data_IF_855182649566
#
_entry.id   IF_855182649566
#
_cell.length_a   1.000
_cell.length_b   1.000
_cell.length_c   1.000
_cell.angle_alpha   90.00
_cell.angle_beta   90.00
_cell.angle_gamma   90.00
#
_symmetry.space_group_name_H-M   'P 1'
#
loop_
_entity.id
_entity.type
_entity.pdbx_description
1 polymer ?
#
# COMPACT_ATOMS: atom_id res chain seq x y z
N UNK A 1 -18.83 -4.12 -11.85
CA UNK A 1 -19.82 -4.29 -10.47
C UNK A 1 -19.14 -3.83 -9.34
N UNK A 2 -19.15 -3.62 -8.10
CA UNK A 2 -18.59 -3.71 -7.13
C UNK A 2 -17.80 -2.62 -6.68
N UNK A 3 -17.51 -1.56 -7.62
CA UNK A 3 -16.96 -0.36 -7.21
C UNK A 3 -18.08 0.73 -7.20
N UNK A 4 -18.00 1.83 -6.38
CA UNK A 4 -18.84 2.21 -5.82
C UNK A 4 -19.00 3.62 -5.41
N UNK A 5 -19.08 4.74 -6.21
CA UNK A 5 -19.38 5.76 -5.56
C UNK A 5 -20.04 6.21 -4.23
N UNK A 6 -21.34 5.88 -3.85
CA UNK A 6 -22.08 5.36 -3.15
C UNK A 6 -22.13 3.89 -2.51
N UNK A 7 -21.99 3.20 -1.52
CA UNK A 7 -22.29 2.22 -1.28
C UNK A 7 -24.06 2.07 -0.67
N UNK A 8 -24.56 0.78 -1.47
CA UNK A 8 -25.83 0.71 -1.56
C UNK A 8 -26.17 0.72 -0.10
N UNK A 9 -27.37 1.09 -0.24
CA UNK A 9 -28.20 1.34 1.31
C UNK A 9 -28.67 -0.28 2.24
N UNK A 10 -28.77 -1.08 1.35
CA UNK A 10 -28.70 -2.91 1.76
C UNK A 10 -27.15 -3.23 2.73
N UNK A 11 -26.65 -2.62 1.78
CA UNK A 11 -25.09 -3.48 2.73
C UNK A 11 -25.01 -2.03 3.65
N UNK A 12 -25.23 -3.45 5.10
CA UNK A 12 -25.45 -2.50 6.36
C UNK A 12 -24.65 -3.48 6.87
N UNK A 13 -24.01 -4.56 6.27
CA UNK A 13 -23.54 -5.61 7.28
C UNK A 13 -21.95 -6.53 6.16
N UNK A 14 -21.13 -6.60 6.46
CA UNK A 14 -20.18 -7.69 5.63
C UNK A 14 -19.04 -8.48 6.47
N UNK A 15 -18.61 -9.31 5.99
CA UNK A 15 -17.61 -10.31 6.81
C UNK A 15 -16.51 -9.68 7.34
N UNK A 16 -16.11 -8.84 6.31
CA UNK A 16 -14.71 -8.27 6.28
C UNK A 16 -14.62 -6.50 6.34
N UNK A 17 -13.82 -5.86 6.95
CA UNK A 17 -13.71 -4.23 6.67
C UNK A 17 -12.24 -4.27 6.05
N UNK A 18 -11.96 -3.58 4.92
CA UNK A 18 -10.89 -3.02 4.90
C UNK A 18 -10.57 -1.53 4.58
N UNK A 19 -9.89 -0.67 5.30
CA UNK A 19 -10.11 0.34 5.84
C UNK A 19 -8.95 1.61 5.33
N UNK A 20 -9.06 1.72 3.82
CA UNK A 20 -8.08 2.03 2.89
C UNK A 20 -7.46 1.31 2.18
N UNK A 21 -8.04 1.62 0.69
CA UNK A 21 -7.50 0.65 -0.02
C UNK A 21 -6.55 1.39 -0.86
N UNK A 22 -5.33 1.46 -0.14
CA UNK A 22 -3.67 1.44 -0.47
C UNK A 22 -3.04 -0.18 -0.69
N UNK A 23 -1.38 0.01 -0.77
CA UNK A 23 -0.89 -1.19 -1.26
C UNK A 23 -1.54 -2.45 -0.87
N UNK A 24 -1.48 -2.39 0.89
CA UNK A 24 -1.53 -3.34 1.28
C UNK A 24 -2.80 -4.10 1.42
N UNK A 25 -3.87 -2.72 1.58
CA UNK A 25 -5.23 -3.27 1.74
C UNK A 25 -5.70 -3.66 0.61
N UNK A 26 -5.44 -3.05 -0.85
CA UNK A 26 -5.71 -4.02 -2.22
C UNK A 26 -5.64 -5.33 -2.31
N UNK A 27 -4.31 -5.80 -1.77
CA UNK A 27 -3.67 -7.13 -1.92
C UNK A 27 -4.39 -7.95 -0.92
N UNK A 28 -4.48 -7.43 0.29
CA UNK A 28 -5.16 -7.98 1.44
C UNK A 28 -6.87 -8.49 0.90
N UNK A 29 -7.55 -7.32 0.23
CA UNK A 29 -8.95 -7.82 0.33
C UNK A 29 -9.03 -8.85 -1.63
N UNK A 30 -8.38 -8.46 -2.72
CA UNK A 30 -8.24 -9.36 -3.43
C UNK A 30 -8.37 -10.82 -2.92
N UNK A 31 -7.19 -11.09 -2.23
CA UNK A 31 -6.61 -12.35 -1.86
C UNK A 31 -7.86 -13.15 -0.78
N UNK A 32 -8.05 -12.71 -0.02
CA UNK A 32 -9.50 -13.02 0.64
C UNK A 32 -10.58 -13.48 -0.55
N UNK A 33 -10.68 -12.43 -1.28
CA UNK A 33 -12.22 -12.50 -2.00
C UNK A 33 -11.86 -13.71 -3.14
N UNK A 34 -10.03 -14.27 -3.15
CA UNK A 34 -9.84 -15.17 -4.32
C UNK A 34 -9.75 -16.60 -3.95
N UNK A 35 -9.75 -16.67 -2.23
CA UNK A 35 -9.77 -17.75 -1.47
C UNK A 35 -10.95 -17.99 -0.77
N UNK A 36 -11.66 -17.33 -0.80
CA UNK A 36 -13.14 -17.63 -0.20
C UNK A 36 -14.10 -16.50 -1.02
N UNK A 37 -14.56 -16.83 -2.27
CA UNK A 37 -15.41 -16.09 -2.79
C UNK A 37 -17.03 -16.05 -1.89
N UNK A 38 -17.10 -16.75 -0.76
CA UNK A 38 -18.17 -16.62 0.06
C UNK A 38 -18.47 -15.43 1.11
N UNK A 39 -17.03 -14.43 0.97
CA UNK A 39 -16.85 -13.78 2.00
C UNK A 39 -17.53 -12.54 1.24
N UNK A 40 -18.10 -11.82 2.40
CA UNK A 40 -18.66 -10.45 1.88
C UNK A 40 -17.41 -9.46 2.37
N UNK A 41 -16.72 -8.62 1.53
CA UNK A 41 -15.38 -7.99 1.66
C UNK A 41 -15.99 -5.92 1.07
N UNK A 42 -15.90 -5.58 2.48
CA UNK A 42 -16.15 -3.93 1.94
C UNK A 42 -14.37 -3.04 2.14
N UNK A 43 -13.59 -2.66 1.22
CA UNK A 43 -12.92 -1.82 1.03
C UNK A 43 -13.26 -0.10 1.07
N UNK A 44 -13.00 0.15 1.81
CA UNK A 44 -13.28 1.65 1.91
C UNK A 44 -12.32 2.69 2.22
N UNK A 45 -12.08 3.50 0.77
CA UNK A 45 -10.98 4.35 0.27
C UNK A 45 -11.05 5.84 0.29
N UNK A 46 -10.50 6.42 1.60
CA UNK A 46 -10.52 8.52 1.34
C UNK A 46 -10.26 9.06 0.06
N UNK A 47 -9.52 8.20 -0.86
CA UNK A 47 -9.17 9.13 -1.69
C UNK A 47 -10.05 9.05 -3.55
N UNK A 48 -9.83 9.01 -4.26
CA UNK A 48 -10.77 8.90 -5.17
C UNK A 48 -10.52 7.60 -5.62
N UNK A 49 -10.94 6.97 -6.90
CA UNK A 49 -10.67 6.04 -7.97
C UNK A 49 -9.71 6.47 -8.60
N UNK A 50 -8.67 6.32 -8.95
CA UNK A 50 -7.37 6.64 -9.81
C UNK A 50 -7.55 5.88 -11.12
N UNK A 51 -8.66 5.21 -11.56
CA UNK A 51 -8.31 4.31 -12.94
C UNK A 51 -8.93 5.90 -14.28
N UNK A 52 -8.11 5.90 -15.51
CA UNK A 52 -8.22 6.66 -16.40
C UNK A 52 -7.86 8.12 -15.97
N UNK A 53 -7.01 8.04 -14.63
CA UNK A 53 -6.43 9.36 -14.34
C UNK A 53 -4.73 9.67 -15.03
N UNK A 54 -4.64 10.60 -16.12
CA UNK A 54 -3.49 10.34 -16.32
C UNK A 54 -2.46 10.44 -15.95
N UNK A 55 -2.76 11.23 -14.75
CA UNK A 55 -1.11 11.59 -13.69
C UNK A 55 -0.92 9.98 -12.76
N UNK A 56 -1.93 8.92 -13.00
CA UNK A 56 -2.11 7.92 -11.99
C UNK A 56 -1.58 6.75 -12.98
N UNK A 57 -2.06 6.83 -14.17
CA UNK A 57 -1.52 5.81 -15.10
C UNK A 57 -0.44 6.03 -16.04
N UNK A 58 -0.05 6.93 -16.59
CA UNK A 58 1.39 6.90 -16.87
C UNK A 58 2.85 6.99 -16.23
N UNK A 59 3.68 6.89 -16.05
CA UNK A 59 4.72 6.50 -15.32
C UNK A 59 4.84 7.89 -15.56
N UNK A 60 5.57 8.27 -16.72
CA UNK A 60 6.66 10.02 -16.75
C UNK A 60 5.56 11.29 -16.23
N UNK A 61 4.36 11.34 -15.86
CA UNK A 61 3.64 11.71 -15.00
C UNK A 61 3.41 12.09 -13.54
N UNK A 62 4.42 11.11 -12.84
CA UNK A 62 4.39 10.47 -11.59
C UNK A 62 4.49 12.12 -10.69
N UNK A 63 5.39 12.95 -11.18
CA UNK A 63 5.61 14.20 -10.40
C UNK A 63 4.43 15.05 -10.35
N UNK A 64 3.38 14.89 -10.99
CA UNK A 64 2.15 15.54 -10.49
C UNK A 64 1.43 15.28 -9.79
N UNK A 65 1.40 13.85 -9.01
CA UNK A 65 0.51 13.76 -8.13
C UNK A 65 1.28 14.72 -7.06
N UNK A 66 2.32 15.56 -7.19
CA UNK A 66 2.90 16.09 -5.68
C UNK A 66 2.62 17.98 -5.98
N UNK A 67 1.67 17.74 -6.90
CA UNK A 67 1.23 19.44 -7.09
C UNK A 67 0.09 19.24 -5.69
N UNK A 68 0.35 20.77 -5.59
CA UNK A 68 -0.60 21.37 -4.34
C UNK A 68 -2.08 21.21 -4.62
N UNK A 69 -2.42 21.09 -5.98
CA UNK A 69 -3.62 20.95 -6.28
C UNK A 69 -4.27 19.32 -6.57
N UNK A 70 -3.31 18.90 -6.83
CA UNK A 70 -3.78 17.23 -6.54
C UNK A 70 -4.83 16.56 -5.72
N UNK A 71 -5.21 15.97 -5.94
CA UNK A 71 -6.18 15.48 -5.40
C UNK A 71 -6.05 13.79 -5.54
N UNK A 72 -4.73 12.83 -5.78
CA UNK A 72 -4.11 11.81 -5.60
C UNK A 72 -3.33 11.80 -4.17
N UNK A 73 -2.87 13.00 -3.33
CA UNK A 73 -1.68 12.83 -2.67
C UNK A 73 -2.47 13.65 -1.32
N UNK A 74 -2.36 13.25 -0.29
CA UNK A 74 -3.12 14.07 1.29
C UNK A 74 -1.12 14.55 1.58
N UNK A 75 -1.00 15.95 2.16
CA UNK A 75 -0.11 16.60 2.82
C UNK A 75 -0.27 16.97 4.12
N UNK A 76 0.71 15.99 4.43
CA UNK A 76 0.35 16.38 6.46
C UNK A 76 1.59 17.26 6.98
N UNK A 77 1.52 18.35 7.37
CA UNK A 77 2.44 19.19 8.11
C UNK A 77 2.62 18.61 9.71
N UNK A 78 4.51 18.55 9.23
CA UNK A 78 4.49 18.12 11.45
C UNK A 78 4.51 19.69 11.65
N UNK A 79 4.92 19.50 12.83
CA UNK A 79 5.21 20.76 14.03
C UNK A 79 6.67 21.18 13.65
N UNK A 80 6.88 22.54 13.89
CA UNK A 80 8.42 22.68 13.95
C UNK A 80 9.05 21.84 14.73
N UNK A 81 10.77 21.96 14.40
CA UNK A 81 11.29 21.07 14.79
C UNK A 81 13.20 21.92 14.74
N UNK A 82 13.46 22.17 16.06
CA UNK A 82 14.81 22.74 16.17
C UNK A 82 15.77 22.23 15.67
N UNK A 83 16.02 20.54 15.30
CA UNK A 83 16.56 19.97 14.76
C UNK A 83 16.68 20.02 13.15
N UNK A 84 15.71 20.68 12.77
CA UNK A 84 15.29 21.15 11.15
C UNK A 84 15.08 22.94 10.90
N UNK A 85 16.07 23.08 11.86
CA UNK A 85 15.96 24.75 11.83
C UNK A 85 14.58 25.68 12.01
N UNK A 86 14.00 25.33 13.17
CA UNK A 86 12.57 25.16 13.46
C UNK A 86 11.25 25.15 12.17
N UNK A 87 11.73 24.50 10.90
CA UNK A 87 10.82 24.38 9.73
C UNK A 87 10.08 23.45 10.52
N UNK A 88 8.30 23.61 9.42
CA UNK A 88 7.82 22.36 9.14
C UNK A 88 7.46 21.50 8.57
N UNK A 89 8.08 20.35 8.32
CA UNK A 89 7.85 19.87 6.29
C UNK A 89 6.97 18.78 6.60
N UNK A 90 6.32 19.05 5.24
CA UNK A 90 5.65 18.52 4.63
C UNK A 90 5.35 16.86 3.75
N UNK A 91 4.89 16.35 4.53
CA UNK A 91 5.06 14.83 4.24
C UNK A 91 4.13 14.16 3.34
N UNK A 92 4.29 13.69 2.15
CA UNK A 92 3.08 13.27 1.75
C UNK A 92 2.54 12.22 1.67
N UNK A 93 1.41 11.75 1.19
CA UNK A 93 1.21 10.21 1.25
C UNK A 93 0.20 10.11 0.43
N UNK A 94 -0.27 9.16 0.03
CA UNK A 94 -1.38 8.25 -1.01
C UNK A 94 -2.27 9.00 -0.59
N UNK A 95 -3.53 9.55 -1.52
CA UNK A 95 -5.37 9.42 -1.26
C UNK A 95 -5.85 9.37 -2.66
N UNK A 96 -5.53 7.99 -3.11
CA UNK A 96 -5.88 7.68 -4.07
C UNK A 96 -6.13 6.06 -4.05
N UNK A 97 -7.73 5.65 -4.18
CA UNK A 97 -6.85 4.03 -4.59
C UNK A 97 -5.97 3.25 -5.38
N UNK A 98 -5.05 2.34 -4.94
CA UNK A 98 -3.98 1.56 -4.86
C UNK A 98 -3.11 2.68 -3.91
N UNK A 99 -3.13 3.76 -3.38
CA UNK A 99 -2.82 4.51 -2.60
C UNK A 99 -1.02 5.19 -2.93
N UNK A 100 -0.07 4.70 -2.11
CA UNK A 100 1.45 5.10 -3.01
C UNK A 100 1.45 4.43 -4.00
N UNK A 101 0.82 3.12 -4.29
CA UNK A 101 1.37 2.60 -5.61
C UNK A 101 0.84 2.85 -7.14
N UNK A 102 -0.31 3.88 -6.56
CA UNK A 102 -0.96 4.80 -8.27
C UNK A 102 -0.24 6.06 -8.13
N UNK A 103 0.69 6.97 -7.56
CA UNK A 103 1.30 7.79 -7.17
C UNK A 103 2.94 7.62 -7.14
N UNK A 104 3.92 6.44 -6.72
CA UNK A 104 5.24 7.01 -6.53
C UNK A 104 6.15 6.69 -7.47
N UNK A 105 7.21 6.90 -7.45
CA UNK A 105 8.38 6.73 -8.00
C UNK A 105 8.40 5.55 -9.56
N UNK A 106 8.12 4.43 -9.09
CA UNK A 106 7.87 3.23 -9.36
C UNK A 106 9.06 2.50 -8.98
N UNK A 107 10.19 3.05 -8.67
CA UNK A 107 11.49 2.16 -8.38
C UNK A 107 11.45 1.01 -7.33
N UNK A 108 11.79 -0.13 -8.48
CA UNK A 108 11.73 -1.54 -7.82
C UNK A 108 13.17 -1.60 -6.57
N UNK A 109 12.82 -1.71 -5.37
CA UNK A 109 13.65 -2.08 -4.62
C UNK A 109 13.11 -2.85 -3.19
N UNK A 110 14.13 -4.04 -2.67
CA UNK A 110 13.96 -4.85 -2.08
C UNK A 110 14.18 -4.54 -0.84
N UNK A 111 13.88 -4.84 0.55
CA UNK A 111 14.97 -4.51 1.90
C UNK A 111 15.74 -5.92 1.78
N UNK A 112 16.95 -5.42 2.36
CA UNK A 112 18.00 -6.50 2.41
C UNK A 112 17.46 -7.78 4.01
N UNK A 113 18.33 -9.01 3.95
CA UNK A 113 17.94 -9.81 4.34
C UNK A 113 18.02 -9.96 6.32
N UNK A 114 18.71 -8.82 6.36
CA UNK A 114 18.89 -7.83 7.74
C UNK A 114 18.07 -7.71 8.31
N UNK A 115 17.00 -6.73 7.29
CA UNK A 115 15.49 -6.06 7.55
C UNK A 115 14.27 -6.93 8.17
N UNK A 116 14.34 -7.67 7.62
CA UNK A 116 13.45 -8.64 7.67
C UNK A 116 14.01 -9.62 9.27
N UNK A 117 15.48 -9.94 9.33
CA UNK A 117 16.05 -11.13 10.63
C UNK A 117 15.58 -10.26 11.54
N UNK A 118 15.97 -8.62 11.63
CA UNK A 118 15.76 -8.24 13.00
C UNK A 118 14.30 -7.71 13.39
N UNK A 119 13.37 -7.86 12.91
CA UNK A 119 12.58 -7.85 13.59
C UNK A 119 12.13 -9.08 14.81
N UNK A 120 12.75 -10.31 14.60
CA UNK A 120 12.78 -11.08 15.36
C UNK A 120 10.69 -11.38 15.98
N UNK A 121 10.27 -11.72 14.84
CA UNK A 121 8.88 -11.98 14.60
C UNK A 121 8.63 -13.47 14.24
N UNK A 122 8.48 -14.36 15.09
CA UNK A 122 8.43 -15.78 14.25
C UNK A 122 6.85 -15.71 12.74
N UNK A 123 7.58 -15.84 11.43
CA UNK A 123 6.74 -15.86 10.22
C UNK A 123 7.22 -14.99 9.30
N UNK A 124 8.38 -13.78 10.00
CA UNK A 124 8.96 -12.70 9.24
C UNK A 124 10.52 -12.83 9.26
N UNK A 125 10.67 -14.13 9.38
CA UNK A 125 12.34 -13.77 8.97
C UNK A 125 12.29 -13.90 7.37
N UNK A 126 13.64 -13.02 6.79
CA UNK A 126 13.83 -13.44 5.47
C UNK A 126 13.40 -14.58 4.48
N UNK A 127 13.79 -15.79 4.78
CA UNK A 127 13.41 -17.00 4.46
C UNK A 127 11.89 -17.27 4.53
N UNK A 128 10.98 -16.97 5.25
CA UNK A 128 10.00 -17.48 5.78
C UNK A 128 8.91 -16.32 4.80
N UNK A 129 9.61 -14.88 4.66
CA UNK A 129 8.65 -13.86 3.49
C UNK A 129 9.11 -14.29 2.54
N UNK A 130 10.37 -14.71 1.92
CA UNK A 130 10.68 -15.07 0.05
C UNK A 130 10.33 -15.90 -0.49
N UNK A 131 8.63 -16.76 -0.14
CA UNK A 131 7.97 -17.04 -0.82
C UNK A 131 6.63 -16.27 -1.08
N UNK A 132 6.58 -15.22 -0.63
CA UNK A 132 5.19 -14.03 -0.65
C UNK A 132 6.20 -13.29 -1.28
N UNK A 133 7.18 -12.76 -1.57
CA UNK A 133 7.91 -11.92 -2.31
C UNK A 133 8.08 -12.28 -3.73
N UNK A 134 8.32 -13.57 -3.47
CA UNK A 134 8.41 -14.49 -4.88
C UNK A 134 6.77 -14.29 -5.81
N UNK A 135 5.99 -14.85 -5.02
CA UNK A 135 4.23 -14.82 -5.65
C UNK A 135 4.51 -13.26 -6.03
N UNK A 136 4.52 -11.99 -5.70
CA UNK A 136 4.33 -10.42 -5.59
C UNK A 136 4.75 -10.03 -7.22
N UNK A 137 5.47 -11.28 -7.60
CA UNK A 137 6.13 -10.08 -8.71
C UNK A 137 6.42 -11.45 -9.77
N UNK A 138 6.34 -10.99 -11.16
CA UNK A 138 6.80 -11.75 -12.28
C UNK A 138 7.90 -10.40 -12.95
N UNK A 139 9.31 -10.98 -12.30
CA UNK A 139 10.75 -10.44 -13.02
C UNK A 139 10.97 -10.47 -14.05
N UNK A 140 11.50 -9.69 -14.67
CA UNK A 140 12.12 -9.71 -15.89
C UNK A 140 13.41 -8.46 -16.36
N UNK A 141 13.60 -8.27 -14.50
CA UNK A 141 15.00 -7.95 -14.53
C UNK A 141 16.52 -8.90 -14.86
N UNK A 142 17.96 -8.24 -14.48
CA UNK A 142 19.36 -8.77 -14.93
C UNK A 142 19.05 -9.77 -13.69
N UNK A 143 18.78 -9.91 -12.32
CA UNK A 143 18.76 -10.56 -11.41
C UNK A 143 18.62 -11.87 -11.56
N UNK A 144 19.04 -12.72 -10.61
CA UNK A 144 18.20 -14.70 -11.03
C UNK A 144 17.02 -15.20 -10.61
N UNK A 145 16.65 -15.61 -11.23
CA UNK A 145 15.50 -16.44 -10.82
C UNK A 145 15.08 -17.29 -9.83
N UNK A 146 16.17 -17.63 -8.63
CA UNK A 146 15.62 -18.46 -7.84
C UNK A 146 15.55 -17.49 -6.46
N UNK A 147 15.91 -16.46 -6.99
CA UNK A 147 15.43 -14.81 -5.86
C UNK A 147 14.24 -14.79 -6.40
N UNK A 148 13.81 -14.60 -7.76
CA UNK A 148 12.89 -13.97 -8.00
C UNK A 148 11.36 -14.48 -8.56
N UNK A 149 10.38 -13.73 -8.60
CA UNK A 149 9.03 -14.43 -8.87
C UNK A 149 8.88 -13.95 -10.04
N UNK A 150 8.70 -15.59 -11.03
CA UNK A 150 7.80 -15.40 -12.26
C UNK A 150 6.11 -15.14 -12.98
N UNK A 151 5.73 -15.62 -11.90
CA UNK A 151 3.83 -15.20 -11.95
C UNK A 151 2.95 -14.50 -11.23
N UNK A 152 4.10 -13.55 -10.62
CA UNK A 152 3.17 -12.67 -10.04
C UNK A 152 2.59 -11.56 -10.64
N UNK A 153 1.47 -10.84 -9.81
CA UNK A 153 0.60 -9.80 -10.76
C UNK A 153 1.47 -8.86 -11.02
N UNK A 154 2.25 -8.26 -10.14
CA UNK A 154 3.36 -7.14 -11.09
C UNK A 154 4.48 -7.49 -11.55
N UNK A 155 4.43 -6.85 -12.95
CA UNK A 155 5.68 -7.15 -13.40
C UNK A 155 6.84 -6.12 -12.92
N UNK A 156 7.80 -6.66 -12.99
CA UNK A 156 9.28 -5.76 -12.58
C UNK A 156 9.94 -5.57 -13.52
N UNK A 157 10.41 -4.63 -14.12
CA UNK A 157 11.15 -4.73 -15.76
C UNK A 157 12.28 -3.13 -15.41
N UNK A 158 12.83 -3.00 -16.62
CA UNK A 158 14.10 -1.80 -16.76
C UNK A 158 12.59 -0.31 -17.51
N UNK A 159 11.54 -0.80 -17.79
CA UNK A 159 10.97 -0.02 -18.39
C UNK A 159 11.05 -0.15 -19.73
N UNK A 160 10.36 0.69 -20.52
CA UNK A 160 10.12 0.93 -22.31
C UNK A 160 11.54 1.78 -22.94
N UNK A 161 11.79 2.54 -21.81
CA UNK A 161 12.76 3.44 -22.42
C UNK A 161 13.86 3.66 -21.02
N UNK A 162 14.79 4.03 -21.50
CA UNK A 162 16.13 4.07 -20.58
C UNK A 162 17.09 5.27 -21.23
N UNK A 163 17.89 5.59 -20.22
CA UNK A 163 18.99 6.54 -21.04
C UNK A 163 20.18 5.91 -20.99
N UNK A 164 20.77 4.94 -21.72
CA UNK A 164 22.09 3.82 -21.54
C UNK A 164 23.24 5.23 -21.51
N UNK A 165 23.41 6.37 -22.00
CA UNK A 165 24.40 6.84 -22.03
C UNK A 165 24.58 7.74 -20.57
N UNK A 166 23.56 8.11 -19.82
CA UNK A 166 23.52 8.62 -18.39
C UNK A 166 23.78 7.60 -17.58
N UNK A 167 22.97 5.91 -17.80
CA UNK A 167 23.13 5.10 -16.71
C UNK A 167 24.56 4.75 -16.95
N UNK A 168 25.58 4.44 -18.09
CA UNK A 168 27.04 3.92 -18.11
C UNK A 168 28.09 5.15 -17.59
N UNK A 169 27.44 6.52 -17.53
CA UNK A 169 28.27 7.36 -16.84
C UNK A 169 28.09 7.58 -15.97
N UNK A 170 26.71 7.29 -14.81
CA UNK A 170 26.80 6.90 -13.23
C UNK A 170 27.38 5.85 -12.77
N UNK A 171 26.95 4.97 -13.54
CA UNK A 171 27.44 3.80 -12.93
C UNK A 171 29.35 3.40 -13.43
N UNK A 172 30.24 4.31 -14.58
CA UNK A 172 31.17 4.44 -14.34
C UNK A 172 32.38 5.37 -13.83
N UNK A 173 31.56 6.76 -13.28
CA UNK A 173 31.78 7.39 -12.76
C UNK A 173 32.19 6.92 -11.17
N UNK A 174 30.82 6.19 -10.57
CA UNK A 174 31.01 5.33 -9.34
C UNK A 174 31.75 4.47 -9.20
N UNK A 175 32.34 3.16 -9.89
CA UNK A 175 33.43 2.55 -10.66
C UNK A 175 34.85 3.04 -10.35
N UNK A 176 34.98 4.28 -10.53
CA UNK A 176 36.41 5.03 -10.09
C UNK A 176 36.55 5.39 -8.86
N UNK A 177 35.50 5.58 -8.21
CA UNK A 177 35.32 5.31 -6.76
C UNK A 177 35.20 4.42 -5.92
N UNK A 178 35.76 3.01 -6.45
CA UNK A 178 35.56 2.25 -5.59
C UNK A 178 33.93 1.42 -5.88
N UNK A 179 32.94 1.73 -6.35
CA UNK A 179 31.89 1.26 -5.89
C UNK A 179 31.84 0.39 -7.35
N UNK A 180 31.32 -1.45 -7.22
CA UNK A 180 31.10 -1.88 -8.16
C UNK A 180 29.96 -1.84 -8.21
N UNK A 181 30.09 -1.99 -10.00
CA UNK A 181 28.35 -2.22 -10.59
C UNK A 181 27.62 -4.11 -9.89
N UNK A 182 26.70 -4.08 -9.95
CA UNK A 182 25.94 -5.43 -8.94
C UNK A 182 24.16 -6.01 -10.03
N UNK A 183 24.72 -6.56 -10.17
CA UNK A 183 23.55 -7.08 -11.48
C UNK A 183 22.07 -6.84 -11.06
N UNK A 184 22.39 -7.23 -9.21
CA UNK A 184 21.15 -7.59 -8.83
C UNK A 184 21.10 -7.15 -7.51
N UNK A 185 21.21 -5.68 -6.93
CA UNK A 185 21.36 -5.35 -4.92
C UNK A 185 19.94 -5.30 -4.81
N UNK A 186 19.06 -6.16 -5.37
CA UNK A 186 17.57 -6.50 -5.24
C UNK A 186 17.86 -8.01 -4.49
N UNK A 187 18.56 -8.87 -4.36
CA UNK A 187 18.98 -10.07 -4.43
C UNK A 187 18.58 -10.35 -2.61
N UNK A 188 18.04 -9.42 -1.97
CA UNK A 188 18.52 -9.38 -0.46
C UNK A 188 19.75 -9.46 0.17
N UNK A 189 20.80 -10.06 -0.59
CA UNK A 189 22.33 -10.37 0.09
C UNK A 189 23.25 -9.08 -0.54
N UNK A 190 23.06 -8.78 -1.52
CA UNK A 190 23.96 -7.97 -2.27
C UNK A 190 23.65 -6.88 -1.76
N UNK A 191 25.03 -5.89 -0.89
CA UNK A 191 25.04 -4.36 -0.60
C UNK A 191 26.48 -3.67 -1.00
N UNK A 192 26.49 -2.53 -0.71
CA UNK A 192 27.94 -1.75 -1.44
C UNK A 192 27.91 -1.54 -2.62
N UNK A 193 26.94 -1.36 -3.59
CA UNK A 193 27.39 -1.03 -4.96
C UNK A 193 26.18 -0.60 -5.88
N UNK A 194 26.40 -0.50 -6.72
CA UNK A 194 25.63 0.21 -7.92
C UNK A 194 24.59 -0.69 -8.71
N UNK A 195 23.61 -0.78 -9.36
CA UNK A 195 22.69 -1.02 -9.77
C UNK A 195 22.00 0.08 -11.27
N UNK A 196 21.83 -0.58 -12.29
CA UNK A 196 21.10 -0.38 -13.30
C UNK A 196 19.41 -0.51 -12.49
N UNK A 197 18.78 1.06 -13.04
CA UNK A 197 17.42 0.59 -12.55
C UNK A 197 16.26 0.01 -12.85
N UNK A 198 15.81 -0.33 -12.39
CA UNK A 198 14.56 -1.76 -12.40
C UNK A 198 13.29 -0.96 -11.64
N UNK A 199 12.30 -1.45 -12.43
CA UNK A 199 11.04 -0.39 -12.30
C UNK A 199 9.83 -1.56 -11.62
N UNK A 200 8.95 -1.26 -11.31
CA UNK A 200 7.47 -1.59 -11.04
C UNK A 200 6.26 -0.97 -12.46
N UNK A 201 7.31 -1.12 -13.54
CA UNK A 201 6.85 -0.67 -14.81
C UNK A 201 6.61 -2.21 -15.64
N UNK A 202 5.36 -2.32 -16.34
CA UNK A 202 4.85 -3.26 -16.99
C UNK A 202 6.16 -3.25 -18.41
N UNK A 203 6.33 -4.26 -19.31
CA UNK A 203 6.43 -4.33 -20.13
C UNK A 203 6.39 -3.21 -21.76
N UNK A 204 4.62 -3.31 -21.58
CA UNK A 204 3.93 -2.22 -22.09
C UNK A 204 4.30 -0.99 -21.84
N UNK A 205 4.78 -0.26 -20.91
CA UNK A 205 4.97 1.16 -20.68
C UNK A 205 4.22 1.49 -19.78
N UNK A 206 3.45 0.84 -18.62
CA UNK A 206 2.25 1.29 -17.66
C UNK A 206 2.56 1.25 -16.61
N UNK A 207 1.88 2.08 -15.56
CA UNK A 207 2.18 2.07 -14.39
C UNK A 207 1.16 0.53 -14.30
N UNK A 208 1.93 0.50 -12.70
CA UNK A 208 1.36 -1.16 -12.21
C UNK A 208 0.58 -0.37 -10.76
N UNK A 209 -0.31 0.17 -10.69
CA UNK A 209 -0.88 -0.02 -9.24
C UNK A 209 -1.50 -1.13 -8.31
N UNK A 210 -1.82 -1.33 -7.06
CA UNK A 210 -2.48 -2.53 -6.62
C UNK A 210 -3.77 -2.50 -7.04
N UNK A 211 -4.12 -1.27 -6.83
CA UNK A 211 -6.07 -1.28 -7.59
C UNK A 211 -6.48 -2.16 -8.71
N UNK A 212 -5.43 -1.57 -9.93
CA UNK A 212 -5.10 -2.28 -11.13
C UNK A 212 -5.51 -3.39 -11.00
N UNK A 213 -3.78 -3.91 -10.38
CA UNK A 213 -3.68 -5.62 -10.51
C UNK A 213 -4.22 -6.47 -9.52
N UNK A 214 -4.67 -5.81 -8.71
CA UNK A 214 -5.10 -7.18 -7.50
C UNK A 214 -6.88 -6.62 -7.44
N UNK A 215 -7.40 -5.64 -7.19
CA UNK A 215 -8.65 -5.62 -7.35
C UNK A 215 -9.83 -5.60 -8.30
N UNK A 216 -9.01 -4.72 -9.75
CA UNK A 216 -9.73 -4.66 -10.59
C UNK A 216 -9.95 -5.93 -11.19
N UNK A 217 -9.00 -7.14 -11.14
CA UNK A 217 -9.31 -8.25 -12.02
C UNK A 217 -11.03 -8.99 -11.13
N UNK A 218 -10.60 -8.90 -10.03
CA UNK A 218 -11.69 -9.60 -8.64
C UNK A 218 -13.25 -8.66 -9.00
N UNK A 219 -13.06 -7.86 -9.69
CA UNK A 219 -13.95 -6.65 -9.61
C UNK A 219 -14.53 -6.99 -11.15
N UNK A 220 -13.91 -7.59 -11.95
CA UNK A 220 -14.45 -7.74 -13.34
C UNK A 220 -14.91 -8.71 -13.78
N UNK A 221 -14.05 -9.69 -13.22
CA UNK A 221 -14.36 -11.58 -13.87
C UNK A 221 -15.82 -12.36 -13.55
N UNK A 222 -16.76 -11.22 -12.53
CA UNK A 222 -17.75 -12.23 -12.50
C UNK A 222 -18.03 -13.08 -11.06
N UNK A 223 -17.13 -13.78 -10.35
CA UNK A 223 -16.24 -14.72 -9.71
C UNK A 223 -16.87 -13.74 -8.31
N UNK A 224 -16.73 -13.26 -7.99
CA UNK A 224 -16.23 -12.30 -6.36
C UNK A 224 -17.37 -11.21 -6.33
N UNK A 225 -18.70 -11.50 -6.49
CA UNK A 225 -19.46 -10.49 -6.57
C UNK A 225 -19.95 -9.84 -5.09
N UNK A 226 -19.13 -10.26 -4.17
CA UNK A 226 -19.58 -10.22 -2.73
C UNK A 226 -17.83 -9.07 -2.52
N UNK A 227 -17.56 -8.68 -3.49
CA UNK A 227 -15.88 -7.72 -3.10
C UNK A 227 -16.84 -6.30 -3.58
N UNK A 228 -17.09 -5.91 -2.64
CA UNK A 228 -17.43 -3.82 -2.49
C UNK A 228 -16.02 -3.16 -1.87
N UNK A 229 -15.88 -2.24 -3.05
CA UNK A 229 -14.95 -1.26 -2.94
C UNK A 229 -15.48 0.37 -3.13
N UNK A 230 -15.01 1.21 -2.27
CA UNK A 230 -15.91 1.95 -1.71
C UNK A 230 -15.08 3.44 -1.89
N UNK A 231 -14.61 4.12 -2.45
CA UNK A 231 -13.97 5.44 -3.46
C UNK A 231 -14.75 6.59 -2.49
N UNK A 232 -13.73 7.76 -2.39
CA UNK A 232 -13.83 9.17 -1.93
C UNK A 232 -14.82 8.77 -0.16
N UNK A 233 -14.64 7.32 0.70
CA UNK A 233 -14.88 7.14 1.44
C UNK A 233 -14.07 7.77 3.20
N UNK A 234 -13.97 8.34 3.44
CA UNK A 234 -13.16 8.20 4.92
C UNK A 234 -13.52 7.82 6.22
N UNK A 235 -13.36 6.47 6.90
CA UNK A 235 -13.06 6.04 7.27
C UNK A 235 -12.90 6.76 9.24
N UNK A 236 -14.17 7.26 10.18
CA UNK A 236 -13.94 8.18 11.13
C UNK A 236 -13.23 7.13 12.14
N UNK A 237 -14.29 6.35 12.30
CA UNK A 237 -14.14 5.24 13.42
C UNK A 237 -14.39 3.90 13.61
N UNK A 238 -13.65 3.06 14.37
CA UNK A 238 -13.61 1.75 14.30
C UNK A 238 -14.63 1.57 15.34
N UNK A 239 -15.61 0.71 15.16
CA UNK A 239 -16.78 0.23 16.44
C UNK A 239 -15.97 -0.97 16.81
N UNK A 240 -16.22 -0.83 18.30
CA UNK A 240 -16.15 -1.83 19.15
C UNK A 240 -16.53 -2.44 20.50
N UNK A 241 -16.90 -3.65 20.96
CA UNK A 241 -17.88 -4.28 21.33
C UNK A 241 -17.14 -5.54 22.27
N UNK A 242 -16.98 -4.98 24.05
CA UNK A 242 -16.12 -6.30 24.15
C UNK A 242 -14.94 -6.89 24.08
N UNK A 243 -14.10 -5.42 23.53
CA UNK A 243 -12.98 -5.37 22.78
C UNK A 243 -12.70 -6.30 21.85
N UNK A 244 -13.49 -6.44 21.01
CA UNK A 244 -13.69 -6.80 19.95
C UNK A 244 -14.30 -5.68 18.79
N UNK A 245 -13.72 -5.53 17.32
CA UNK A 245 -14.01 -4.59 16.77
C UNK A 245 -14.83 -5.28 15.74
N UNK A 246 -16.16 -4.38 15.70
CA UNK A 246 -17.37 -4.94 15.34
C UNK A 246 -18.36 -3.81 14.17
N UNK A 247 -17.43 -3.05 13.39
CA UNK A 247 -17.86 -2.20 12.09
C UNK A 247 -17.02 -1.34 12.40
N UNK A 248 -17.21 -0.46 11.65
CA UNK A 248 -16.75 1.22 11.13
C UNK A 248 -18.18 2.32 10.98
N UNK A 249 -17.41 3.61 11.41
CA UNK A 249 -17.89 4.17 10.72
C UNK A 249 -17.48 5.42 9.92
N UNK A 250 -17.92 5.56 8.80
CA UNK A 250 -16.77 6.61 7.29
C UNK A 250 -18.17 7.40 7.05
N UNK A 251 -17.66 8.82 6.60
CA UNK A 251 -18.27 9.73 5.88
C UNK A 251 -17.60 9.34 4.32
N UNK A 252 -18.82 9.47 3.39
CA UNK A 252 -19.00 9.45 2.10
C UNK A 252 -18.25 11.24 2.09
N UNK A 253 -18.07 11.18 0.78
CA UNK A 253 -17.15 12.55 0.68
C UNK A 253 -18.64 13.36 -0.47
N UNK A 254 -19.08 12.77 -1.01
CA UNK A 254 -19.90 13.31 -2.42
C UNK A 254 -20.83 14.08 -2.09
N UNK A 255 -20.85 15.57 -2.24
CA UNK A 255 -21.63 16.88 -2.42
C UNK A 255 -22.89 16.82 -1.97
N UNK A 256 -23.21 16.48 -0.95
CA UNK A 256 -24.85 16.31 -0.13
C UNK A 256 -24.37 14.84 0.95
N UNK A 257 -23.64 14.16 1.05
CA UNK A 257 -23.91 13.09 1.76
C UNK A 257 -22.44 13.38 3.21
N UNK A 258 -23.32 14.63 4.32
CA UNK A 258 -22.44 14.27 5.53
C UNK A 258 -22.73 13.69 6.38
N UNK A 259 -23.69 12.81 6.28
CA UNK A 259 -24.73 11.84 7.45
C UNK A 259 -23.53 10.61 7.61
N UNK A 260 -22.96 10.31 8.62
CA UNK A 260 -22.16 9.40 9.18
C UNK A 260 -23.03 8.31 8.97
N UNK A 261 -21.91 7.11 7.73
CA UNK A 261 -22.66 5.58 7.58
C UNK A 261 -22.01 4.80 8.86
N UNK A 262 -22.95 3.74 9.32
CA UNK A 262 -22.52 2.46 9.79
C UNK A 262 -22.50 1.31 8.81
N UNK A 263 -21.41 0.36 8.99
CA UNK A 263 -21.20 -1.00 8.56
C UNK A 263 -20.57 -1.88 9.33
N UNK A 264 -21.57 -2.90 9.51
CA UNK A 264 -21.25 -4.17 10.71
C UNK A 264 -19.92 -4.97 10.19
N UNK A 265 -19.19 -5.50 10.82
CA UNK A 265 -18.35 -6.80 10.84
C UNK A 265 -18.94 -7.72 11.13
N UNK A 266 -19.14 -8.92 10.60
CA UNK A 266 -19.29 -10.12 10.76
C UNK A 266 -18.70 -11.13 11.43
N UNK A 267 -17.34 -11.48 10.61
CA UNK A 267 -16.60 -11.56 11.39
C UNK A 267 -15.16 -11.00 11.93
N UNK A 268 -13.87 -11.17 12.55
CA UNK A 268 -13.35 -10.71 13.64
C UNK A 268 -12.49 -9.82 12.88
N UNK A 269 -12.24 -9.44 11.52
CA UNK A 269 -11.68 -9.03 10.74
C UNK A 269 -11.93 -7.48 10.18
N UNK A 270 -11.63 -6.06 10.52
CA UNK A 270 -11.05 -5.35 10.06
C UNK A 270 -9.75 -5.47 9.84
N UNK A 271 -8.97 -4.65 8.95
CA UNK A 271 -7.93 -4.22 8.26
C UNK A 271 -7.57 -2.95 8.12
N UNK A 272 -6.75 -2.17 8.62
CA UNK A 272 -6.39 -0.88 8.28
C UNK A 272 -5.04 -0.73 7.45
N UNK A 273 -5.41 0.22 6.28
CA UNK A 273 -4.82 1.14 5.66
C UNK A 273 -3.71 1.80 5.92
N UNK A 274 -2.86 1.88 5.19
CA UNK A 274 -1.69 2.95 5.74
C UNK A 274 -1.24 3.46 7.17
N UNK A 275 0.15 3.65 7.48
CA UNK A 275 0.77 4.48 8.40
C UNK A 275 -0.16 5.58 8.77
N UNK A 276 0.07 6.75 8.19
CA UNK A 276 -0.62 7.90 8.71
C UNK A 276 -1.77 8.13 8.60
N UNK A 277 -2.71 7.40 7.78
CA UNK A 277 -4.08 7.51 7.90
C UNK A 277 -4.37 6.89 9.07
N UNK A 278 -3.37 5.70 9.68
CA UNK A 278 -3.92 5.10 11.25
C UNK A 278 -3.62 6.20 12.10
N UNK A 279 -2.66 7.03 11.85
CA UNK A 279 -1.96 7.92 13.11
C UNK A 279 -3.41 8.68 13.08
N UNK A 280 -4.08 9.29 11.85
CA UNK A 280 -4.66 10.09 12.13
C UNK A 280 -6.72 10.50 12.32
N UNK A 281 -7.22 9.48 11.67
CA UNK A 281 -8.55 8.72 12.18
C UNK A 281 -8.25 8.24 13.66
N UNK A 282 -9.36 8.79 14.85
CA UNK A 282 -8.96 8.39 16.05
C UNK A 282 -9.25 6.53 15.52
N UNK A 283 -10.05 6.16 14.76
CA UNK A 283 -10.04 4.93 14.56
C UNK A 283 -9.38 3.93 14.47
N UNK A 284 -8.27 4.27 13.57
CA UNK A 284 -7.06 3.35 12.88
C UNK A 284 -5.61 3.47 13.89
N UNK A 285 -5.91 4.43 14.82
CA UNK A 285 -4.81 4.53 16.14
C UNK A 285 -5.27 3.38 17.35
N UNK A 286 -6.68 2.72 17.14
CA UNK A 286 -6.91 1.57 17.67
C UNK A 286 -6.29 0.46 16.93
N UNK A 287 -5.87 0.37 15.93
CA UNK A 287 -5.79 -0.82 15.17
C UNK A 287 -4.47 -0.99 14.87
N UNK A 288 -3.37 -0.22 14.93
CA UNK A 288 -1.99 0.30 14.98
C UNK A 288 -1.78 -0.82 16.35
N UNK A 289 -2.52 -0.05 17.45
CA UNK A 289 -2.49 -0.34 18.68
C UNK A 289 -2.49 -1.97 19.08
N UNK A 290 -3.18 -2.67 18.63
CA UNK A 290 -3.36 -4.23 18.74
C UNK A 290 -3.21 -5.75 17.67
N UNK A 291 -2.22 -5.22 16.67
CA UNK A 291 -1.73 -5.84 16.08
C UNK A 291 0.09 -6.36 16.92
N UNK A 292 0.06 -5.45 17.98
CA UNK A 292 0.88 -5.58 18.61
C UNK A 292 0.46 -6.33 20.15
N UNK A 293 -1.00 -6.12 20.54
CA UNK A 293 -1.38 -6.93 21.38
C UNK A 293 -1.75 -8.08 21.22
N UNK A 294 -1.46 -8.90 20.21
CA UNK A 294 -1.29 -10.69 20.23
C UNK A 294 0.16 -10.64 21.44
N UNK A 295 0.57 -9.87 21.76
CA UNK A 295 1.73 -10.05 22.77
C UNK A 295 1.69 -9.90 23.97
N UNK A 296 -0.08 -10.13 24.67
CA UNK A 296 -0.54 -10.68 25.79
C UNK A 296 -0.38 -9.56 27.19
N UNK A 297 -1.29 -8.08 26.86
CA UNK A 297 -1.16 -7.10 27.84
C UNK A 297 -2.67 -6.73 27.75
N UNK A 298 -3.06 -6.14 29.37
CA UNK A 298 -4.56 -6.06 29.47
C UNK A 298 -5.12 -4.66 29.31
N UNK A 299 -6.07 -4.65 28.74
CA UNK A 299 -7.19 -3.82 28.18
C UNK A 299 -7.08 -2.60 29.30
N UNK A 300 -7.16 -1.02 28.75
CA UNK A 300 -7.19 0.27 29.32
C UNK A 300 -5.70 1.23 28.95
N UNK A 301 -4.76 0.34 29.14
CA UNK A 301 -3.53 0.81 28.77
C UNK A 301 -3.52 2.09 27.71
N UNK A 302 -3.17 2.97 27.82
CA UNK A 302 -2.56 4.16 27.00
C UNK A 302 -1.35 3.22 26.50
N UNK A 303 -0.92 2.85 24.89
CA UNK A 303 0.25 2.12 24.65
C UNK A 303 1.04 3.74 24.25
N UNK A 304 2.60 3.93 24.64
CA UNK A 304 2.97 4.80 24.47
C UNK A 304 3.95 4.22 23.35
N UNK A 305 3.88 3.42 22.62
CA UNK A 305 4.64 2.90 21.60
C UNK A 305 3.87 3.24 20.17
N UNK A 306 2.54 3.39 20.18
CA UNK A 306 1.99 3.82 19.02
C UNK A 306 2.00 5.40 18.59
N UNK A 307 3.04 6.21 19.18
CA UNK A 307 3.21 7.56 19.10
C UNK A 307 5.02 7.58 18.90
N UNK A 308 5.56 6.97 19.50
CA UNK A 308 7.05 7.42 19.57
C UNK A 308 8.08 6.42 19.02
N UNK A 309 7.60 5.78 17.56
CA UNK A 309 8.61 5.40 17.32
C UNK A 309 8.68 6.07 15.26
N UNK A 310 8.20 6.95 15.23
CA UNK A 310 8.39 7.44 13.92
C UNK A 310 9.11 8.87 14.20
#
# INVERSE_FOLDING_TARGET
>A
MGLYAELPADINSVDVIIAGGGTAGCIVAARLAENDPSLSILVLEAGPNGAGNPTVDYPALFLANMAPTTTTAAFFKSNKSSGLGDREIIVPTGNVLGGGSAINMMQYSRAQRSDWDSWKIPGWSADEVMPFIKKLESYHGPGSMDRHGTDGPIEVSTGTYNSPRLQDQFVSALGELGWPEIDDLSSMDACNGVQRSVRFVSRDGKRQDTASRYLAPCLQDGKHPNLHVVCDASVVKVLTENKKAVGVVFKPKAEGGTAERTVKANKQDCVGGCIWHARHSRALRYWTRRCVEACGHRAGCRCPGCRKRV
#
